data_IF_000681528182
#
_entry.id   IF_000681528182
#
_cell.length_a   1.000
_cell.length_b   1.000
_cell.length_c   1.000
_cell.angle_alpha   90.00
_cell.angle_beta   90.00
_cell.angle_gamma   90.00
#
_symmetry.space_group_name_H-M   'P 1'
#
loop_
_entity.id
_entity.type
_entity.pdbx_description
1 polymer ?
#
# COMPACT_ATOMS: atom_id res chain seq x y z
N UNK A 1 -3.96 -89.59 -46.27
CA UNK A 1 -4.08 -87.55 -46.69
C UNK A 1 -4.51 -87.65 -45.22
N UNK A 2 -3.67 -86.41 -44.82
CA UNK A 2 -4.13 -86.24 -43.54
C UNK A 2 -3.95 -84.07 -44.01
N UNK A 3 -5.39 -83.53 -44.41
CA UNK A 3 -5.12 -82.17 -44.38
C UNK A 3 -5.45 -81.06 -43.36
N UNK A 4 -4.34 -80.82 -43.25
CA UNK A 4 -3.78 -79.70 -42.05
C UNK A 4 -4.13 -78.66 -42.11
N UNK A 5 -5.24 -77.92 -41.57
CA UNK A 5 -6.41 -76.89 -41.44
C UNK A 5 -5.79 -75.34 -41.52
N UNK A 6 -5.33 -75.24 -42.97
CA UNK A 6 -5.07 -73.54 -42.82
C UNK A 6 -5.94 -72.33 -42.29
N UNK A 7 -6.51 -72.74 -41.07
CA UNK A 7 -7.19 -71.85 -40.80
C UNK A 7 -6.96 -70.42 -39.45
N UNK A 8 -6.15 -71.01 -38.84
CA UNK A 8 -5.26 -70.25 -37.44
C UNK A 8 -4.34 -69.40 -38.01
N UNK A 9 -3.71 -69.27 -38.59
CA UNK A 9 -2.49 -68.44 -38.64
C UNK A 9 -3.21 -66.81 -38.92
N UNK A 10 -3.67 -66.69 -40.05
CA UNK A 10 -4.50 -65.11 -40.76
C UNK A 10 -5.35 -64.36 -39.26
N UNK A 11 -6.16 -65.36 -38.56
CA UNK A 11 -7.00 -64.83 -37.21
C UNK A 11 -5.76 -64.70 -36.14
N UNK A 12 -4.71 -65.10 -36.03
CA UNK A 12 -3.52 -64.54 -34.88
C UNK A 12 -2.75 -63.37 -35.55
N UNK A 13 -2.73 -63.09 -37.04
CA UNK A 13 -1.85 -62.15 -37.54
C UNK A 13 -2.66 -60.82 -37.12
N UNK A 14 -4.32 -60.67 -37.34
CA UNK A 14 -4.78 -59.52 -37.12
C UNK A 14 -5.51 -59.05 -35.56
N UNK A 15 -5.56 -60.53 -34.77
CA UNK A 15 -5.57 -59.99 -33.34
C UNK A 15 -4.47 -59.54 -32.91
N UNK A 16 -3.05 -59.63 -33.36
CA UNK A 16 -2.11 -59.10 -32.93
C UNK A 16 -1.84 -57.35 -33.30
N UNK A 17 -2.15 -57.30 -34.33
CA UNK A 17 -2.16 -56.20 -35.60
C UNK A 17 -3.16 -55.09 -34.57
N UNK A 18 -4.45 -55.41 -34.31
CA UNK A 18 -5.74 -54.27 -33.61
C UNK A 18 -4.79 -54.35 -32.34
N UNK A 19 -4.49 -55.16 -31.39
CA UNK A 19 -3.85 -55.08 -30.15
C UNK A 19 -2.38 -54.27 -30.27
N UNK A 20 -1.97 -53.72 -31.04
CA UNK A 20 -0.43 -53.09 -31.06
C UNK A 20 -1.10 -51.83 -31.42
N UNK A 21 -2.37 -51.48 -32.68
CA UNK A 21 -3.06 -50.55 -32.52
C UNK A 21 -3.55 -49.74 -31.20
N UNK A 22 -4.46 -50.84 -30.58
CA UNK A 22 -5.20 -49.96 -29.43
C UNK A 22 -3.88 -49.56 -28.76
N UNK A 23 -2.76 -50.12 -28.58
CA UNK A 23 -1.73 -49.94 -27.67
C UNK A 23 -1.09 -48.21 -27.90
N UNK A 24 -1.23 -48.16 -29.31
CA UNK A 24 -0.75 -47.17 -30.16
C UNK A 24 -1.35 -45.74 -29.33
N UNK A 25 -2.78 -45.87 -29.85
CA UNK A 25 -4.31 -44.86 -29.53
C UNK A 25 -4.12 -44.72 -28.09
N UNK A 26 -4.08 -45.56 -26.97
CA UNK A 26 -4.31 -45.49 -25.30
C UNK A 26 -3.12 -44.48 -25.31
N UNK A 27 -1.30 -44.76 -25.71
CA UNK A 27 -0.32 -43.96 -25.60
C UNK A 27 -0.22 -42.30 -25.94
N UNK A 28 -1.23 -42.23 -27.70
CA UNK A 28 -1.26 -41.06 -27.69
C UNK A 28 -2.02 -40.44 -26.86
N UNK A 29 -3.45 -40.85 -26.63
CA UNK A 29 -4.51 -40.16 -25.88
C UNK A 29 -4.00 -39.75 -24.52
N UNK A 30 -3.44 -40.98 -23.44
CA UNK A 30 -2.85 -40.31 -22.63
C UNK A 30 -1.44 -39.45 -22.41
N UNK A 31 -0.75 -39.29 -23.69
CA UNK A 31 -0.01 -37.90 -23.46
C UNK A 31 -0.49 -36.85 -24.10
N UNK A 32 -1.70 -36.82 -24.88
CA UNK A 32 -2.84 -35.63 -25.16
C UNK A 32 -3.37 -35.55 -23.33
N UNK A 33 -3.96 -36.01 -22.75
CA UNK A 33 -4.26 -36.22 -21.32
C UNK A 33 -3.53 -35.32 -20.65
N UNK A 34 -2.44 -35.74 -20.09
CA UNK A 34 -1.06 -34.99 -19.71
C UNK A 34 -0.85 -33.97 -20.19
N UNK A 35 -0.70 -33.51 -21.34
CA UNK A 35 -0.08 -32.34 -21.64
C UNK A 35 -1.46 -31.25 -21.69
N UNK A 36 -2.72 -31.38 -21.89
CA UNK A 36 -3.59 -30.69 -21.27
C UNK A 36 -3.43 -30.83 -20.27
N UNK A 37 -3.98 -31.22 -19.14
CA UNK A 37 -4.14 -31.35 -17.64
C UNK A 37 -3.03 -30.80 -16.73
N UNK A 38 -1.61 -31.00 -17.36
CA UNK A 38 -0.58 -30.02 -17.00
C UNK A 38 -0.40 -28.62 -16.98
N UNK A 39 -1.08 -27.97 -18.48
CA UNK A 39 -1.21 -27.09 -18.58
C UNK A 39 -2.19 -26.04 -17.56
N UNK A 40 -3.33 -26.58 -17.95
CA UNK A 40 -4.54 -26.20 -17.36
C UNK A 40 -4.13 -25.91 -15.22
N UNK A 41 -3.16 -27.16 -15.12
CA UNK A 41 -3.22 -27.08 -13.10
C UNK A 41 -1.77 -26.02 -13.32
N UNK A 42 -1.04 -25.93 -14.21
CA UNK A 42 0.11 -25.02 -14.55
C UNK A 42 -0.32 -23.41 -14.26
N UNK A 43 -1.56 -22.94 -15.52
CA UNK A 43 -2.68 -21.98 -15.50
C UNK A 43 -3.03 -21.52 -14.45
N UNK A 44 -3.89 -22.85 -13.84
CA UNK A 44 -4.83 -22.13 -12.52
C UNK A 44 -3.62 -21.94 -11.48
N UNK A 45 -2.15 -22.34 -11.08
CA UNK A 45 -1.90 -22.47 -10.07
C UNK A 45 -1.25 -20.85 -10.03
N UNK A 46 -0.88 -20.70 -11.33
CA UNK A 46 0.57 -19.24 -11.56
C UNK A 46 -1.14 -17.89 -11.64
N UNK A 47 -2.54 -18.24 -11.34
CA UNK A 47 -3.37 -17.70 -11.13
C UNK A 47 -3.32 -17.27 -9.70
N UNK A 48 -3.37 -18.73 -9.33
CA UNK A 48 -3.74 -18.35 -7.73
C UNK A 48 -2.41 -17.89 -6.60
N UNK A 49 -1.32 -18.16 -7.46
CA UNK A 49 -0.51 -17.84 -6.87
C UNK A 49 -0.28 -16.25 -6.96
N UNK A 50 -0.14 -15.80 -7.64
CA UNK A 50 -0.07 -14.27 -8.72
C UNK A 50 -1.72 -13.18 -7.73
N UNK A 51 -2.38 -13.81 -7.44
CA UNK A 51 -3.59 -13.19 -6.79
C UNK A 51 -3.29 -13.15 -5.08
N UNK A 52 -2.28 -14.28 -4.92
CA UNK A 52 -2.33 -14.60 -3.05
C UNK A 52 -1.59 -13.70 -2.80
N UNK A 53 0.04 -13.63 -3.41
CA UNK A 53 1.51 -12.88 -3.67
C UNK A 53 0.64 -11.31 -3.59
N UNK A 54 -0.42 -11.29 -4.63
CA UNK A 54 -0.81 -9.27 -4.15
C UNK A 54 -1.40 -9.53 -3.10
N UNK A 55 -2.12 -10.33 -2.82
CA UNK A 55 -2.99 -10.17 -1.60
C UNK A 55 -2.25 -10.16 -0.28
N UNK A 56 -0.88 -10.79 -0.17
CA UNK A 56 -0.43 -11.18 0.75
C UNK A 56 0.34 -9.49 0.93
N UNK A 57 1.66 -9.21 -0.39
CA UNK A 57 1.86 -8.24 0.05
C UNK A 57 1.13 -6.57 -0.03
N UNK A 58 -0.14 -6.58 0.42
CA UNK A 58 -0.75 -5.33 0.57
C UNK A 58 -1.66 -5.62 1.65
N UNK A 59 -1.50 -6.52 2.35
CA UNK A 59 -2.12 -7.30 4.12
C UNK A 59 -1.86 -6.22 5.03
N UNK A 60 -1.00 -5.14 5.37
CA UNK A 60 -0.65 -3.81 5.60
C UNK A 60 -1.10 -2.59 4.92
N UNK A 61 -0.88 -2.83 3.64
CA UNK A 61 -0.82 -1.35 3.26
C UNK A 61 -2.56 -0.69 3.44
N UNK A 62 -2.60 0.76 3.89
CA UNK A 62 -3.83 1.54 4.33
C UNK A 62 -4.66 0.73 5.09
N UNK A 63 -3.97 0.33 6.21
CA UNK A 63 -4.87 -0.58 6.82
C UNK A 63 -5.55 -0.15 7.96
N UNK A 64 -6.55 0.21 8.40
CA UNK A 64 -6.61 1.13 9.32
C UNK A 64 -6.46 0.93 11.09
N UNK A 65 -6.11 -0.50 11.45
CA UNK A 65 -5.55 -0.65 12.50
C UNK A 65 -4.23 -0.56 12.95
N UNK A 66 -3.41 -0.62 11.67
CA UNK A 66 -1.85 0.15 11.95
C UNK A 66 -1.76 1.46 11.72
N UNK A 67 -2.59 2.11 11.17
CA UNK A 67 -2.47 3.74 11.25
C UNK A 67 -3.14 4.05 12.34
N UNK A 68 -3.77 4.07 12.87
CA UNK A 68 -4.36 3.89 14.45
C UNK A 68 -2.93 3.38 15.62
N UNK A 69 -2.34 2.93 15.05
CA UNK A 69 -0.74 2.66 15.86
C UNK A 69 0.38 2.68 15.59
N UNK A 70 0.33 3.69 15.01
CA UNK A 70 1.73 4.33 14.15
C UNK A 70 2.58 4.69 15.33
N UNK A 71 3.95 4.40 15.29
CA UNK A 71 5.05 4.80 16.08
C UNK A 71 5.32 6.51 16.53
N UNK A 72 6.02 5.89 17.76
CA UNK A 72 6.39 7.75 18.06
C UNK A 72 7.63 8.52 17.06
N UNK A 73 8.15 7.42 16.62
CA UNK A 73 9.16 7.69 15.34
C UNK A 73 8.85 8.10 13.88
N UNK A 74 7.44 8.27 13.69
CA UNK A 74 6.60 8.95 12.61
C UNK A 74 7.03 9.62 12.36
N UNK A 75 7.39 10.59 12.85
CA UNK A 75 8.03 12.11 12.21
C UNK A 75 9.20 11.93 11.64
N UNK A 76 10.33 11.19 12.49
CA UNK A 76 11.74 10.93 11.84
C UNK A 76 11.82 9.98 10.27
N UNK A 77 10.75 9.02 10.59
CA UNK A 77 10.88 8.26 9.22
C UNK A 77 9.80 8.83 8.29
N UNK A 78 9.22 9.65 8.32
CA UNK A 78 8.55 10.60 7.23
C UNK A 78 9.50 11.93 6.73
N UNK A 79 10.48 12.62 7.97
CA UNK A 79 11.29 13.04 7.22
C UNK A 79 12.76 12.48 6.48
N UNK A 80 13.23 11.24 7.07
CA UNK A 80 14.25 10.52 5.87
C UNK A 80 13.16 10.12 4.40
N UNK A 81 12.08 10.45 4.49
CA UNK A 81 11.40 9.69 3.23
C UNK A 81 10.63 11.10 2.70
N UNK A 82 11.35 12.59 2.57
CA UNK A 82 10.74 13.76 1.98
C UNK A 82 9.71 14.57 2.11
N UNK A 83 9.33 14.34 3.46
CA UNK A 83 8.76 14.73 4.53
C UNK A 83 9.29 16.28 4.88
N UNK A 84 8.66 16.92 5.75
CA UNK A 84 9.97 18.37 6.29
C UNK A 84 8.70 19.55 7.04
N UNK A 85 8.28 17.98 8.05
CA UNK A 85 7.51 18.62 9.55
C UNK A 85 8.02 18.92 10.64
N UNK A 86 9.37 18.66 11.16
CA UNK A 86 10.15 18.42 12.23
C UNK A 86 11.25 19.64 11.70
N UNK A 87 11.57 20.15 10.47
CA UNK A 87 12.30 20.87 9.51
C UNK A 87 11.85 22.57 9.77
N UNK A 88 10.79 22.23 9.30
CA UNK A 88 9.45 23.68 8.99
C UNK A 88 8.63 24.49 9.82
N UNK A 89 8.30 23.34 10.95
CA UNK A 89 7.34 23.66 11.60
C UNK A 89 7.10 22.99 13.25
N UNK A 90 8.55 23.02 13.72
CA UNK A 90 8.66 22.56 15.03
C UNK A 90 9.68 23.21 16.21
N UNK A 91 9.44 23.58 17.20
CA UNK A 91 10.17 24.66 18.25
C UNK A 91 10.90 25.54 17.22
N UNK A 92 10.12 26.30 16.19
CA UNK A 92 10.37 27.59 15.73
C UNK A 92 10.68 28.97 16.84
N UNK A 93 11.71 30.08 16.86
CA UNK A 93 11.56 30.73 17.59
C UNK A 93 10.01 31.78 16.92
N UNK A 94 9.73 33.07 17.76
CA UNK A 94 8.73 33.63 17.03
C UNK A 94 9.25 34.84 15.95
N UNK A 95 10.86 34.78 16.40
CA UNK A 95 11.95 35.98 15.37
C UNK A 95 11.21 35.07 13.76
N UNK A 96 11.51 33.69 13.64
CA UNK A 96 11.46 33.06 12.50
C UNK A 96 10.63 32.78 12.03
N UNK A 97 9.51 32.97 12.67
CA UNK A 97 8.11 32.60 12.31
C UNK A 97 7.82 34.06 11.66
N UNK A 98 7.76 34.99 12.34
CA UNK A 98 7.86 36.78 12.01
C UNK A 98 8.17 36.66 10.91
N UNK A 99 9.79 36.52 10.39
CA UNK A 99 10.21 36.76 9.16
C UNK A 99 10.03 35.47 7.74
N UNK A 100 9.39 34.54 8.40
CA UNK A 100 8.74 33.81 7.60
C UNK A 100 7.18 34.48 6.88
N UNK A 101 6.51 34.47 7.92
CA UNK A 101 5.28 35.25 7.68
C UNK A 101 5.23 36.45 6.96
N UNK A 102 6.39 37.38 6.40
CA UNK A 102 6.93 38.54 5.68
C UNK A 102 7.49 38.19 4.90
N UNK A 103 8.85 37.24 4.31
CA UNK A 103 9.36 37.19 3.67
C UNK A 103 8.68 35.67 2.41
N UNK A 104 7.93 34.62 3.15
CA UNK A 104 7.45 33.73 2.40
C UNK A 104 5.84 33.68 1.61
N UNK A 105 5.71 33.42 0.93
CA UNK A 105 3.93 33.68 0.36
C UNK A 105 3.25 32.18 0.92
N UNK A 106 2.80 32.55 2.21
CA UNK A 106 2.20 31.51 3.38
C UNK A 106 1.55 33.02 4.09
N UNK A 107 0.27 31.92 4.09
CA UNK A 107 -0.95 32.85 4.74
C UNK A 107 -0.89 32.52 6.38
N UNK A 108 -0.30 31.64 6.91
CA UNK A 108 0.60 31.50 8.15
C UNK A 108 1.86 30.69 8.46
N UNK A 109 2.70 31.53 9.10
CA UNK A 109 3.81 30.72 9.44
C UNK A 109 3.05 29.94 11.20
N UNK A 110 3.21 28.38 10.79
CA UNK A 110 2.88 27.82 12.56
C UNK A 110 4.42 26.86 12.62
N UNK A 111 4.26 27.12 14.32
CA UNK A 111 4.50 25.68 14.65
C UNK A 111 4.14 24.88 15.74
N UNK A 112 4.61 23.36 15.65
CA UNK A 112 4.32 23.00 16.93
C UNK A 112 5.07 23.56 17.79
N UNK A 113 5.22 23.37 19.77
CA UNK A 113 5.30 23.92 20.62
C UNK A 113 6.84 22.54 20.77
N UNK A 114 7.10 21.62 20.01
CA UNK A 114 7.87 21.02 20.26
C UNK A 114 7.88 19.68 19.75
N UNK A 115 9.31 18.92 19.19
CA UNK A 115 8.39 17.39 18.74
C UNK A 115 7.89 16.21 19.27
N UNK A 116 7.87 16.55 20.48
CA UNK A 116 7.14 15.40 21.43
C UNK A 116 5.45 15.88 21.17
N UNK A 117 4.65 17.04 21.10
CA UNK A 117 3.93 17.81 20.74
C UNK A 117 3.41 17.78 19.35
N UNK A 118 4.73 17.58 18.66
CA UNK A 118 3.82 17.47 16.95
C UNK A 118 3.47 16.08 16.81
N UNK A 119 4.41 14.82 17.40
CA UNK A 119 4.50 13.42 17.32
C UNK A 119 2.89 13.11 17.87
N UNK A 120 2.49 14.14 19.26
CA UNK A 120 1.29 13.38 19.11
C UNK A 120 0.13 13.95 18.69
N UNK A 121 -0.08 14.97 18.29
CA UNK A 121 -0.98 15.94 17.44
C UNK A 121 -0.90 14.95 15.59
N UNK A 122 0.31 14.74 15.45
CA UNK A 122 -0.02 13.80 14.46
C UNK A 122 -0.24 12.22 14.32
N UNK A 123 -0.40 11.97 15.43
CA UNK A 123 -0.89 10.50 15.83
C UNK A 123 -2.16 10.44 16.10
N UNK A 124 -2.55 11.42 16.72
CA UNK A 124 -4.28 11.44 16.93
C UNK A 124 -5.27 12.12 15.84
N UNK A 125 -4.23 12.96 14.84
CA UNK A 125 -5.08 13.29 13.58
C UNK A 125 -5.22 12.09 12.59
N UNK A 126 -3.78 11.23 12.72
CA UNK A 126 -3.90 9.68 11.70
C UNK A 126 -4.94 9.07 12.34
N UNK A 127 -4.72 8.86 13.94
CA UNK A 127 -6.00 7.85 14.55
C UNK A 127 -7.05 8.36 14.44
N UNK A 128 -7.85 9.80 14.07
CA UNK A 128 -9.29 10.05 13.81
C UNK A 128 -9.44 9.89 12.49
N UNK A 129 -8.42 9.69 11.51
CA UNK A 129 -9.07 9.44 10.06
C UNK A 129 -8.46 8.18 9.41
N UNK A 130 -7.79 7.41 9.96
CA UNK A 130 -7.62 6.17 9.64
C UNK A 130 -8.67 5.55 8.72
N UNK A 131 -9.37 5.49 9.20
CA UNK A 131 -10.79 4.90 8.40
C UNK A 131 -11.38 5.92 6.55
N UNK A 132 -10.99 6.79 6.62
CA UNK A 132 -10.60 7.99 5.96
C UNK A 132 -9.43 7.88 4.89
N UNK A 133 -8.77 7.78 5.22
CA UNK A 133 -7.17 7.16 4.96
C UNK A 133 -6.86 6.79 3.97
N UNK A 134 -7.58 4.94 4.76
CA UNK A 134 -7.72 3.58 4.46
C UNK A 134 -8.30 4.07 2.65
N UNK A 135 -9.92 4.19 3.37
CA UNK A 135 -10.78 4.60 1.73
C UNK A 135 -9.80 5.28 0.67
N UNK A 136 -9.01 6.43 0.96
CA UNK A 136 -8.55 7.09 -0.14
C UNK A 136 -7.63 6.45 -0.58
N UNK A 137 -6.50 5.44 -0.31
CA UNK A 137 -5.92 5.01 -0.48
C UNK A 137 -6.36 4.31 -1.72
N UNK A 138 -7.63 3.39 -1.57
CA UNK A 138 -8.17 2.72 -2.66
C UNK A 138 -8.95 3.25 -3.13
N UNK A 139 -8.76 4.71 -3.37
CA UNK A 139 -9.63 5.22 -4.70
C UNK A 139 -8.93 5.24 -5.93
N UNK A 140 -9.17 5.49 -6.75
CA UNK A 140 -8.60 6.24 -8.23
C UNK A 140 -7.84 7.62 -8.10
N UNK A 141 -8.01 8.07 -7.56
CA UNK A 141 -7.53 9.51 -7.40
C UNK A 141 -6.09 9.84 -7.02
N UNK A 142 -5.41 10.60 -8.02
CA UNK A 142 -4.35 10.56 -7.93
C UNK A 142 -3.98 12.40 -7.37
N UNK A 143 -3.98 12.15 -5.78
CA UNK A 143 -2.95 13.53 -5.29
C UNK A 143 -3.29 13.53 -4.10
N UNK A 144 -2.96 14.77 -3.25
CA UNK A 144 -2.56 14.57 -1.71
C UNK A 144 -3.98 14.88 -1.27
N UNK A 145 -4.28 14.51 0.34
CA UNK A 145 -5.00 14.27 0.92
C UNK A 145 -4.42 14.68 2.41
N UNK A 146 -5.64 16.31 2.56
CA UNK A 146 -5.77 16.73 3.71
C UNK A 146 -6.72 16.70 4.80
N UNK A 147 -5.97 16.70 6.19
CA UNK A 147 -7.42 16.38 7.49
C UNK A 147 -6.87 17.18 8.59
N UNK A 148 -7.58 18.04 8.38
CA UNK A 148 -7.56 19.29 9.97
C UNK A 148 -8.52 18.06 10.82
N UNK A 149 -8.07 18.38 12.39
CA UNK A 149 -8.38 17.85 13.64
C UNK A 149 -8.54 18.86 14.65
N UNK A 150 -8.94 19.06 15.34
CA UNK A 150 -9.16 19.97 16.70
C UNK A 150 -8.49 18.98 17.48
N UNK A 151 -7.83 19.73 18.60
CA UNK A 151 -7.00 19.07 19.77
C UNK A 151 -7.91 19.34 21.11
N UNK A 152 -7.88 18.33 22.02
CA UNK A 152 -7.92 19.33 23.18
C UNK A 152 -6.88 20.80 24.23
N UNK A 153 -5.96 20.54 23.69
CA UNK A 153 -4.80 20.94 24.16
C UNK A 153 -4.44 22.14 23.19
N UNK A 154 -3.12 22.85 23.76
CA UNK A 154 -2.49 23.83 22.89
C UNK A 154 -1.05 23.12 22.33
N UNK A 155 -1.36 23.37 20.80
CA UNK A 155 -0.49 22.02 20.36
C UNK A 155 0.93 22.94 19.56
N UNK A 156 0.68 24.46 19.81
CA UNK A 156 1.90 25.50 19.32
C UNK A 156 1.17 26.97 19.16
N UNK A 157 2.05 27.37 18.38
CA UNK A 157 1.84 28.85 17.82
C UNK A 157 1.82 29.31 16.39
N UNK A 158 1.94 30.31 15.67
CA UNK A 158 1.92 31.13 14.96
C UNK A 158 1.87 32.39 14.46
N UNK A 159 2.15 32.85 12.90
CA UNK A 159 1.86 34.22 12.91
C UNK A 159 1.05 34.61 11.31
N UNK A 160 0.57 35.47 11.30
CA UNK A 160 -0.22 35.37 9.99
C UNK A 160 0.59 36.26 9.47
N UNK A 161 0.04 36.28 7.48
CA UNK A 161 0.78 36.95 6.45
C UNK A 161 0.58 37.99 6.63
N UNK A 162 2.25 39.23 6.85
CA UNK A 162 2.32 40.23 6.76
C UNK A 162 1.97 40.49 8.38
N UNK A 163 1.71 39.99 9.54
CA UNK A 163 2.17 40.27 10.75
C UNK A 163 3.38 39.98 11.69
N UNK A 164 2.90 40.42 12.32
CA UNK A 164 4.32 40.68 13.63
C UNK A 164 4.01 39.84 14.95
N UNK A 165 2.45 39.86 15.20
CA UNK A 165 1.51 39.34 16.07
C UNK A 165 2.20 37.73 16.50
N UNK A 166 2.42 37.36 17.30
CA UNK A 166 2.11 36.07 17.58
C UNK A 166 0.86 35.86 18.07
N UNK A 167 0.46 34.66 17.42
CA UNK A 167 -0.75 34.00 18.27
C UNK A 167 -0.20 32.97 18.65
N UNK A 168 -0.46 32.71 20.22
CA UNK A 168 -0.11 31.52 20.72
C UNK A 168 -1.65 30.19 21.07
N UNK A 169 -1.44 29.05 21.76
CA UNK A 169 -2.08 28.19 21.92
C UNK A 169 -3.16 27.59 20.80
N UNK A 170 -2.74 27.63 19.68
CA UNK A 170 -3.04 27.27 18.84
C UNK A 170 -3.81 25.35 19.21
N UNK A 171 -4.68 25.33 18.82
CA UNK A 171 -5.01 23.97 19.41
C UNK A 171 -5.48 22.81 17.78
N UNK A 172 -5.91 23.42 16.91
CA UNK A 172 -6.10 22.59 15.16
C UNK A 172 -4.85 22.09 14.90
N UNK A 173 -4.75 21.06 14.53
CA UNK A 173 -3.37 20.59 13.47
C UNK A 173 -4.05 20.29 11.78
N UNK A 174 -3.15 20.09 10.88
CA UNK A 174 -3.03 20.28 9.26
C UNK A 174 -2.07 19.22 9.42
N UNK A 175 -2.40 17.76 8.69
CA UNK A 175 -1.88 16.80 8.17
C UNK A 175 -1.73 16.68 6.52
N UNK A 176 -1.25 16.72 6.07
CA UNK A 176 -1.22 16.68 4.67
C UNK A 176 -0.40 14.70 3.78
N UNK A 177 -1.17 14.40 3.44
CA UNK A 177 -0.51 12.86 3.18
C UNK A 177 -0.46 12.60 1.69
N UNK A 178 0.50 12.26 1.23
CA UNK A 178 0.73 11.65 -0.05
C UNK A 178 0.68 10.61 -0.24
N UNK A 179 0.12 9.78 -1.49
CA UNK A 179 0.42 8.25 -1.78
C UNK A 179 2.13 7.93 -1.77
N UNK A 180 2.39 6.56 -1.18
CA UNK A 180 3.63 6.09 -1.37
C UNK A 180 3.52 4.67 -1.05
N UNK A 181 3.87 4.16 -2.01
CA UNK A 181 3.62 2.59 -2.85
C UNK A 181 5.25 1.94 -1.51
N UNK A 182 5.79 2.95 -1.52
CA UNK A 182 7.29 2.11 -0.77
C UNK A 182 6.72 2.23 1.14
N UNK A 183 5.79 2.71 1.28
CA UNK A 183 5.80 2.98 2.83
C UNK A 183 4.61 2.01 3.42
N UNK A 184 4.87 1.33 4.16
CA UNK A 184 3.98 -0.15 5.06
C UNK A 184 2.74 0.53 4.90
N UNK A 185 2.28 1.89 4.91
CA UNK A 185 1.29 2.53 5.37
C UNK A 185 0.75 3.31 4.12
N UNK A 186 0.98 2.88 3.40
CA UNK A 186 0.76 3.29 1.82
C UNK A 186 0.74 4.90 1.35
N UNK A 187 0.98 5.80 2.38
CA UNK A 187 1.59 7.16 2.22
C UNK A 187 2.35 7.28 3.45
N UNK A 188 2.95 8.77 2.88
CA UNK A 188 4.23 9.66 4.00
C UNK A 188 3.27 10.92 3.85
N UNK A 189 3.58 11.32 5.42
CA UNK A 189 3.16 12.66 5.47
C UNK A 189 4.33 13.37 4.98
N UNK A 190 3.59 14.22 4.20
CA UNK A 190 4.55 15.46 3.21
C UNK A 190 5.18 17.02 4.56
N UNK A 191 3.92 16.88 5.25
CA UNK A 191 3.62 18.26 6.20
C UNK A 191 2.67 18.07 7.29
N UNK A 192 2.91 18.81 8.47
CA UNK A 192 1.98 18.84 9.30
C UNK A 192 2.28 20.14 10.03
N UNK A 193 1.24 20.51 10.42
CA UNK A 193 1.77 22.39 10.93
C UNK A 193 0.40 22.21 11.83
N UNK A 194 0.39 23.28 13.14
CA UNK A 194 -0.72 24.24 13.47
C UNK A 194 -1.33 24.86 12.59
N UNK A 195 -2.85 25.22 13.09
CA UNK A 195 -3.63 25.89 12.04
C UNK A 195 -3.98 27.20 12.74
N UNK A 196 -4.03 28.54 12.58
CA UNK A 196 -4.54 29.72 13.33
C UNK A 196 -6.33 29.78 13.43
#
# INVERSE_FOLDING_TARGET
>A
MTSIPWGGFGTLLKIGLIKAGEKIIVKQAEKEVINTVDKEIVNKLDKEIVEQLGKDATKGVGNPKIIRSVGNDILDIMESNGGHTLEKHVSKSNEDLIKRAIQEDVEAATCYTNKSTATKAVQENLRKNADEISKWLNEESTGKKIFDVEHEYSIGKGVLENSKQVMYNLSKSRVVLIRDSSSELGFRILTSFPLP
#
